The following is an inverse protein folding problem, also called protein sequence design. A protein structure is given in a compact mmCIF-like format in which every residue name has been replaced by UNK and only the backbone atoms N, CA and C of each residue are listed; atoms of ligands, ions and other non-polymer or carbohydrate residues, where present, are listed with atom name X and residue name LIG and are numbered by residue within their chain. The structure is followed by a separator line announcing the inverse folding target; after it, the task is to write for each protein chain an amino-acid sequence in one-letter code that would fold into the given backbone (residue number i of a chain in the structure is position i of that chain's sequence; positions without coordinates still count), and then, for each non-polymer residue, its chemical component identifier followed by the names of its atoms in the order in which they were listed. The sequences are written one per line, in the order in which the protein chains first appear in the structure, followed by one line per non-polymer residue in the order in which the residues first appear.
data_IF_594776485175
#
_entry.id   IF_594776485175
#
_cell.length_a   1.000
_cell.length_b   1.000
_cell.length_c   1.000
_cell.angle_alpha   90.00
_cell.angle_beta   90.00
_cell.angle_gamma   90.00
#
_symmetry.space_group_name_H-M   'P 1'
#
loop_
_entity.id
_entity.type
_entity.pdbx_description
1 polymer ?
#
# COMPACT_ATOMS: atom_id res chain seq x y z
N UNK A 1 -0.29 -4.03 3.16
CA UNK A 1 -1.91 -4.56 2.35
C UNK A 1 -2.18 -5.99 3.18
N UNK A 2 -3.76 -5.66 4.54
CA UNK A 2 -4.11 -6.62 5.30
C UNK A 2 -5.27 -6.86 4.61
N UNK A 3 -6.50 -5.62 3.31
CA UNK A 3 -7.20 -6.40 3.12
C UNK A 3 -6.91 -5.84 1.62
N UNK A 4 -7.96 -6.27 0.82
CA UNK A 4 -8.26 -5.98 -0.51
C UNK A 4 -8.61 -4.63 -0.66
N UNK A 5 -8.01 -3.51 -1.62
CA UNK A 5 -8.93 -2.67 -2.17
C UNK A 5 -10.25 -2.66 -2.91
N UNK A 6 -11.48 -2.22 -1.93
CA UNK A 6 -12.61 -1.84 -2.84
C UNK A 6 -12.96 -1.55 -4.46
N UNK A 7 -11.67 -0.29 -4.35
CA UNK A 7 -11.66 0.08 -5.72
C UNK A 7 -10.82 -0.42 -6.44
N UNK A 8 -10.04 -1.53 -6.18
CA UNK A 8 -9.29 -2.34 -7.31
C UNK A 8 -8.21 -1.63 -7.85
N UNK A 9 -8.19 -1.26 -8.67
CA UNK A 9 -6.74 -0.89 -9.70
C UNK A 9 -6.82 0.86 -9.21
N UNK A 10 -7.78 1.32 -8.84
CA UNK A 10 -7.81 2.71 -8.72
C UNK A 10 -7.35 3.46 -7.66
N UNK A 11 -7.71 2.53 -6.38
CA UNK A 11 -6.95 2.25 -5.04
C UNK A 11 -5.57 2.28 -5.16
N UNK A 12 -5.08 1.17 -5.96
CA UNK A 12 -3.72 0.32 -5.79
C UNK A 12 -3.11 1.83 -6.75
N UNK A 13 -3.22 2.79 -7.46
CA UNK A 13 -2.75 3.21 -8.55
C UNK A 13 -2.50 4.65 -7.73
N UNK A 14 -3.43 5.00 -6.62
CA UNK A 14 -3.31 6.11 -5.38
C UNK A 14 -2.07 6.01 -4.63
N UNK A 15 -2.10 4.21 -4.29
CA UNK A 15 -1.08 3.89 -3.14
C UNK A 15 -0.05 3.54 -3.77
N UNK A 16 0.67 3.75 -5.15
CA UNK A 16 1.08 3.66 -5.80
C UNK A 16 2.26 4.87 -6.13
N UNK A 17 1.46 5.86 -6.21
CA UNK A 17 1.72 7.42 -6.73
C UNK A 17 2.20 8.44 -5.14
N UNK A 18 1.33 8.05 -4.05
CA UNK A 18 1.58 8.17 -2.76
C UNK A 18 2.88 7.97 -2.04
N UNK A 19 3.29 6.47 -2.11
CA UNK A 19 4.47 6.08 -1.98
C UNK A 19 5.52 5.42 -2.87
N UNK A 20 5.37 6.16 -4.35
CA UNK A 20 6.27 5.99 -5.18
C UNK A 20 6.73 4.72 -5.43
N UNK A 21 5.60 3.42 -5.63
CA UNK A 21 5.96 2.63 -5.90
C UNK A 21 6.61 2.52 -7.46
N UNK A 22 7.86 2.03 -7.32
CA UNK A 22 8.21 0.98 -8.55
C UNK A 22 7.62 0.28 -9.25
N UNK A 23 7.00 -0.72 -8.84
CA UNK A 23 6.07 -2.13 -9.04
C UNK A 23 4.88 -1.46 -10.12
N UNK A 24 4.64 -2.30 -10.74
CA UNK A 24 3.41 -1.82 -11.50
C UNK A 24 2.78 -1.96 -11.47
N UNK A 25 1.31 -1.41 -11.35
CA UNK A 25 -0.16 -1.80 -11.16
C UNK A 25 -0.49 -3.20 -11.12
N UNK A 26 -0.21 -3.98 -12.11
CA UNK A 26 -0.27 -5.13 -12.09
C UNK A 26 0.25 -6.03 -10.99
N UNK A 27 1.56 -6.11 -10.99
CA UNK A 27 2.09 -6.91 -9.46
C UNK A 27 1.40 -6.38 -8.09
N UNK A 28 0.71 -4.66 -8.33
CA UNK A 28 0.07 -4.69 -6.76
C UNK A 28 -1.04 -5.11 -7.19
N UNK A 29 -1.64 -5.10 -8.47
CA UNK A 29 -3.56 -5.97 -8.29
C UNK A 29 -2.85 -7.65 -8.13
N UNK A 30 -1.80 -8.15 -8.35
CA UNK A 30 -1.59 -9.83 -8.17
C UNK A 30 -1.78 -9.59 -6.75
N UNK A 31 -0.78 -8.79 -6.31
CA UNK A 31 -0.41 -8.79 -4.56
C UNK A 31 -1.38 -8.53 -3.63
N UNK A 32 -2.47 -7.45 -4.33
CA UNK A 32 -3.60 -7.21 -3.15
C UNK A 32 -4.62 -8.31 -3.34
N UNK A 33 -4.94 -9.44 -4.39
CA UNK A 33 -5.23 -10.89 -4.17
C UNK A 33 -4.75 -11.73 -3.35
N UNK A 34 -3.44 -11.58 -2.98
CA UNK A 34 -2.74 -12.52 -1.90
C UNK A 34 -2.35 -11.48 -0.83
N UNK A 35 -3.24 -11.89 0.10
CA UNK A 35 -3.20 -10.77 1.12
C UNK A 35 -2.34 -12.06 2.29
N UNK A 36 -1.32 -11.51 3.44
CA UNK A 36 -0.99 -10.48 3.76
C UNK A 36 0.22 -10.23 2.37
N UNK A 37 0.52 -8.64 1.53
CA UNK A 37 1.03 -8.24 0.55
C UNK A 37 2.18 -7.22 1.22
N UNK A 38 3.36 -7.09 0.67
CA UNK A 38 4.13 -6.27 1.09
C UNK A 38 4.57 -5.52 0.13
N UNK A 39 4.17 -4.07 0.33
CA UNK A 39 3.93 -3.04 -0.61
C UNK A 39 4.99 -2.45 -1.08
N UNK A 40 5.89 -2.08 -0.09
CA UNK A 40 7.12 -1.37 0.17
C UNK A 40 8.03 -1.66 1.30
N UNK A 41 9.41 -2.15 1.05
CA UNK A 41 9.95 -2.20 2.64
C UNK A 41 11.14 -1.00 2.59
N UNK A 42 12.22 -1.17 3.98
CA UNK A 42 13.22 0.05 3.73
C UNK A 42 12.65 1.35 3.86
N UNK A 43 11.01 2.00 3.96
CA UNK A 43 10.80 3.14 4.28
C UNK A 43 10.86 3.86 5.82
N UNK A 44 10.78 4.62 6.27
CA UNK A 44 11.16 5.39 7.64
C UNK A 44 9.74 5.13 7.92
N UNK A 45 9.31 4.82 8.96
CA UNK A 45 8.03 4.60 9.22
C UNK A 45 6.92 5.64 9.69
N UNK A 46 7.60 7.09 9.96
CA UNK A 46 7.33 8.71 9.67
C UNK A 46 6.56 8.95 8.62
N UNK A 47 7.19 8.34 7.32
CA UNK A 47 6.51 8.74 5.87
C UNK A 47 5.83 7.72 5.38
N UNK A 48 6.07 6.54 5.86
CA UNK A 48 4.41 5.75 5.57
C UNK A 48 3.87 6.12 6.47
N UNK A 49 3.74 6.50 7.51
CA UNK A 49 2.26 7.44 8.29
C UNK A 49 1.99 8.58 7.44
N UNK A 50 2.57 9.75 7.32
CA UNK A 50 2.13 10.56 6.64
C UNK A 50 1.40 10.21 5.14
N UNK A 51 2.11 9.17 4.65
CA UNK A 51 1.18 8.58 3.11
C UNK A 51 0.17 8.04 3.59
N UNK A 52 -0.24 7.26 4.56
CA UNK A 52 -1.40 6.45 5.07
C UNK A 52 -2.42 7.56 5.39
N UNK A 53 -1.78 8.82 5.86
CA UNK A 53 -2.76 9.97 6.25
C UNK A 53 -3.03 10.58 5.03
N UNK A 54 -2.46 10.74 4.10
CA UNK A 54 -2.54 11.40 2.55
C UNK A 54 -3.55 9.89 1.89
N UNK A 55 -3.76 9.14 2.55
CA UNK A 55 -4.43 8.22 1.35
C UNK A 55 -5.96 7.95 2.21
N UNK A 56 -6.46 8.76 3.44
CA UNK A 56 -7.67 8.96 4.32
C UNK A 56 -7.78 7.13 4.52
N UNK A 57 -8.88 6.79 3.63
CA UNK A 57 -9.85 6.02 3.96
C UNK A 57 -9.12 4.29 3.30
N UNK A 58 -8.11 5.14 2.22
CA UNK A 58 -7.49 3.90 1.52
C UNK A 58 -6.10 3.37 2.57
N UNK A 59 -5.81 4.14 4.03
CA UNK A 59 -5.20 3.92 4.66
C UNK A 59 -5.29 2.60 5.90
N UNK A 60 -6.53 2.66 5.75
CA UNK A 60 -6.92 1.48 6.56
C UNK A 60 -6.77 0.01 6.67
N UNK A 61 -6.53 -0.20 5.17
CA UNK A 61 -6.22 -1.45 4.33
C UNK A 61 -4.80 -1.26 4.43
N UNK A 62 -4.10 -0.93 4.76
CA UNK A 62 -2.81 -0.94 4.99
C UNK A 62 -2.41 -0.68 6.36
N UNK A 63 -1.18 -1.83 6.68
CA UNK A 63 -0.55 -2.07 8.13
C UNK A 63 0.92 -1.85 7.75
N UNK A 64 1.40 -0.85 8.82
CA UNK A 64 2.76 -0.78 8.63
C UNK A 64 3.76 -2.07 9.70
N UNK A 65 4.10 -3.02 9.20
CA UNK A 65 4.54 -3.72 9.79
C UNK A 65 6.49 -3.38 9.92
N UNK A 66 7.01 -3.30 11.09
CA UNK A 66 8.04 -3.66 11.57
C UNK A 66 8.52 -4.61 11.42
N UNK A 67 9.44 -5.47 10.65
CA UNK A 67 10.08 -6.11 10.64
C UNK A 67 11.51 -5.67 11.66
N UNK A 68 11.15 -6.00 12.89
CA UNK A 68 12.57 -6.32 13.69
C UNK A 68 13.71 -6.92 13.38
#
# INVERSE_FOLDING_TARGET
LVSPPVGGAMDLKKIQEVFIIKKGLFDLLKGSKQLPFVLMKDIPVELALKNIELLGELGDILKISSTD
#
